data_IF_682661424482
#
_entry.id   IF_682661424482
#
_cell.length_a   1.000
_cell.length_b   1.000
_cell.length_c   1.000
_cell.angle_alpha   90.00
_cell.angle_beta   90.00
_cell.angle_gamma   90.00
#
_symmetry.space_group_name_H-M   'P 1'
#
loop_
_entity.id
_entity.type
_entity.pdbx_description
1 polymer ?
#
# COMPACT_ATOMS: atom_id res chain seq x y z
N UNK A 1 -21.21 -21.83 -17.37
CA UNK A 1 -20.76 -21.77 -16.08
C UNK A 1 -20.65 -20.42 -16.03
N UNK A 2 -20.91 -19.41 -14.96
CA UNK A 2 -20.70 -18.29 -14.96
C UNK A 2 -19.95 -17.83 -14.61
N UNK A 3 -18.86 -16.62 -15.12
CA UNK A 3 -17.52 -16.17 -14.12
C UNK A 3 -17.40 -16.27 -12.63
N UNK A 4 -16.42 -16.80 -12.13
CA UNK A 4 -16.35 -16.87 -10.55
C UNK A 4 -16.64 -15.11 -10.32
N UNK A 5 -17.61 -15.15 -9.27
CA UNK A 5 -18.04 -13.88 -8.65
C UNK A 5 -17.31 -13.31 -7.83
N UNK A 6 -16.25 -12.53 -8.48
CA UNK A 6 -15.01 -11.96 -7.27
C UNK A 6 -15.98 -11.93 -5.94
N UNK A 7 -15.58 -12.18 -4.94
CA UNK A 7 -16.37 -12.11 -3.70
C UNK A 7 -15.73 -10.95 -2.89
N UNK A 8 -14.60 -10.27 -3.44
CA UNK A 8 -14.20 -8.76 -3.03
C UNK A 8 -14.67 -7.83 -4.47
N UNK A 9 -16.22 -7.86 -4.48
CA UNK A 9 -16.25 -6.80 -5.88
C UNK A 9 -15.87 -5.24 -5.01
N UNK A 10 -15.75 -4.44 -6.37
CA UNK A 10 -15.26 -3.48 -5.93
C UNK A 10 -16.32 -1.97 -6.36
N UNK A 11 -17.19 -2.67 -5.48
CA UNK A 11 -18.52 -2.29 -5.70
C UNK A 11 -18.57 -0.27 -4.87
N UNK A 12 -19.39 0.24 -4.93
CA UNK A 12 -19.56 1.65 -3.98
C UNK A 12 -19.90 1.32 -2.50
N UNK A 13 -20.31 0.38 -2.58
CA UNK A 13 -20.53 0.12 -1.09
C UNK A 13 -19.14 -0.04 0.14
N UNK A 14 -18.87 -1.23 -1.06
CA UNK A 14 -17.49 -1.76 -0.61
C UNK A 14 -15.80 -1.00 -0.19
N UNK A 15 -16.16 0.14 -1.49
CA UNK A 15 -15.35 1.29 -1.29
C UNK A 15 -15.23 2.06 -0.23
N UNK A 16 -16.39 2.65 -0.09
CA UNK A 16 -16.98 3.10 1.45
C UNK A 16 -16.56 2.74 2.42
N UNK A 17 -16.95 1.04 2.86
CA UNK A 17 -16.58 0.36 4.11
C UNK A 17 -15.33 0.56 4.30
N UNK A 18 -14.84 0.21 3.19
CA UNK A 18 -12.95 0.07 3.59
C UNK A 18 -12.45 1.62 4.06
N UNK A 19 -12.94 2.30 3.36
CA UNK A 19 -12.55 3.56 3.50
C UNK A 19 -12.74 3.75 4.67
N UNK A 20 -13.95 4.23 5.39
CA UNK A 20 -14.33 4.45 6.27
C UNK A 20 -13.90 3.54 7.63
N UNK A 21 -13.56 2.28 7.35
CA UNK A 21 -12.73 1.80 8.28
C UNK A 21 -11.37 2.16 8.70
N UNK A 22 -10.73 2.55 7.00
CA UNK A 22 -9.28 3.37 7.91
C UNK A 22 -9.45 4.96 8.61
N UNK A 23 -10.57 5.55 8.34
CA UNK A 23 -10.57 6.90 9.52
C UNK A 23 -11.28 6.40 11.15
N UNK A 24 -12.11 5.06 10.88
CA UNK A 24 -12.16 5.06 11.99
C UNK A 24 -10.83 3.87 13.21
N UNK A 25 -10.07 3.55 12.62
CA UNK A 25 -8.97 2.31 12.72
C UNK A 25 -8.08 4.01 13.53
N UNK A 26 -7.94 4.94 12.49
CA UNK A 26 -7.40 6.10 13.05
C UNK A 26 -7.39 6.72 14.06
N UNK A 27 -8.83 6.97 14.20
CA UNK A 27 -9.89 7.86 15.21
C UNK A 27 -9.24 7.02 16.57
N UNK A 28 -9.65 5.60 16.65
CA UNK A 28 -9.75 4.45 17.50
C UNK A 28 -8.36 4.24 18.23
N UNK A 29 -7.17 3.77 17.50
CA UNK A 29 -5.95 3.97 17.78
C UNK A 29 -4.52 5.13 18.05
N UNK A 30 -5.02 5.98 16.79
CA UNK A 30 -4.11 7.34 17.28
C UNK A 30 -2.99 7.10 16.19
N UNK A 31 -2.38 6.20 15.52
CA UNK A 31 -1.48 5.48 14.82
C UNK A 31 -1.47 4.76 13.70
N UNK A 32 -0.91 5.24 12.17
CA UNK A 32 -1.03 4.36 11.45
C UNK A 32 -0.47 3.04 11.01
N UNK A 33 0.45 2.92 11.82
CA UNK A 33 1.45 1.53 11.95
C UNK A 33 1.79 1.37 13.39
N UNK A 34 1.76 0.64 14.11
CA UNK A 34 2.12 0.60 15.31
C UNK A 34 3.70 0.64 15.82
N UNK A 35 3.88 1.41 17.08
CA UNK A 35 4.51 2.14 17.09
C UNK A 35 5.91 1.25 17.32
N UNK A 36 5.65 0.37 17.96
CA UNK A 36 7.24 -1.06 17.93
C UNK A 36 7.80 -1.07 16.31
N UNK A 37 6.81 -1.03 15.23
CA UNK A 37 7.52 -1.16 14.11
C UNK A 37 8.59 0.10 13.31
N UNK A 38 10.10 -0.23 13.82
CA UNK A 38 10.99 0.43 13.20
C UNK A 38 10.68 1.30 11.76
N UNK A 39 10.99 2.10 11.94
CA UNK A 39 10.86 2.72 10.57
C UNK A 39 11.89 4.00 10.06
N UNK A 40 13.16 3.68 10.86
CA UNK A 40 13.76 4.95 10.36
C UNK A 40 15.04 3.95 9.57
N UNK A 41 15.04 2.63 9.13
CA UNK A 41 15.87 2.48 8.65
C UNK A 41 15.93 2.90 6.99
N UNK A 42 16.72 3.82 6.39
CA UNK A 42 16.70 4.36 5.20
C UNK A 42 16.60 2.95 3.78
N UNK A 43 16.79 1.79 4.02
CA UNK A 43 16.45 0.63 3.25
C UNK A 43 15.33 0.10 3.13
N UNK A 44 14.47 0.37 4.02
CA UNK A 44 13.29 0.04 4.82
C UNK A 44 12.50 -0.04 3.26
N UNK A 45 11.67 -0.60 2.95
CA UNK A 45 10.69 -0.87 1.66
C UNK A 45 9.26 -1.23 2.13
N UNK A 46 8.04 -0.65 2.17
CA UNK A 46 7.32 -0.76 2.99
C UNK A 46 5.88 -1.35 1.48
N UNK A 47 5.42 -2.48 1.19
CA UNK A 47 4.86 -2.26 0.32
C UNK A 47 2.83 -3.58 1.21
N UNK A 48 2.35 -2.69 0.73
CA UNK A 48 0.77 -2.81 0.42
C UNK A 48 0.67 -4.05 -0.06
N UNK A 49 -0.09 -5.37 0.29
CA UNK A 49 -0.65 -6.81 -0.52
C UNK A 49 -1.90 -6.51 -0.21
N UNK A 50 -2.79 -6.62 -1.25
CA UNK A 50 -4.06 -6.73 -1.42
C UNK A 50 -4.88 -5.60 -1.49
N UNK A 51 -4.08 -4.28 -2.49
CA UNK A 51 -4.34 -2.83 -2.23
C UNK A 51 -5.51 -2.73 -2.86
N UNK A 52 -7.07 -2.29 -2.05
CA UNK A 52 -8.03 -1.60 -2.25
C UNK A 52 -7.92 -0.18 -2.71
N UNK A 53 -8.47 0.82 -2.36
CA UNK A 53 -8.42 2.35 -2.29
C UNK A 53 -7.04 2.70 -2.18
N UNK A 54 -5.99 2.30 -1.73
CA UNK A 54 -4.67 2.75 -1.40
C UNK A 54 -4.40 3.41 -0.18
N UNK A 55 -5.90 3.58 0.27
CA UNK A 55 -6.29 4.72 1.57
C UNK A 55 -5.12 4.65 2.51
N UNK A 56 -4.51 3.81 2.96
CA UNK A 56 -3.54 3.00 3.81
C UNK A 56 -2.12 3.35 3.34
N UNK A 57 -1.70 3.21 2.15
CA UNK A 57 -0.56 3.08 1.58
C UNK A 57 -0.19 4.81 1.16
N UNK A 58 -1.51 5.69 0.77
CA UNK A 58 -1.37 6.60 0.48
C UNK A 58 -0.72 7.65 2.03
N UNK A 59 -1.84 7.30 3.05
CA UNK A 59 -1.58 8.36 4.23
C UNK A 59 -0.30 7.83 5.13
N UNK A 60 0.41 6.80 4.67
CA UNK A 60 1.66 6.02 5.38
C UNK A 60 2.44 7.27 4.61
N UNK A 61 2.28 7.04 2.99
CA UNK A 61 3.59 7.96 2.64
C UNK A 61 3.37 9.76 2.33
N UNK A 62 2.26 10.22 2.78
CA UNK A 62 1.82 11.27 2.92
C UNK A 62 3.10 11.67 4.93
N UNK A 63 2.59 10.71 5.56
CA UNK A 63 2.94 10.91 6.91
C UNK A 63 4.43 10.43 6.99
N UNK A 64 5.13 9.36 6.18
CA UNK A 64 6.53 8.80 6.24
C UNK A 64 7.55 9.45 5.14
N UNK A 65 7.10 10.36 4.58
CA UNK A 65 7.75 10.46 3.01
C UNK A 65 9.31 10.69 2.83
N UNK A 66 9.57 10.89 4.08
CA UNK A 66 11.23 11.85 4.81
C UNK A 66 12.28 10.40 4.87
N UNK A 67 11.20 9.40 5.42
CA UNK A 67 11.79 8.22 6.05
C UNK A 67 12.31 6.83 5.31
N UNK A 68 11.16 6.78 4.41
CA UNK A 68 11.67 4.83 3.64
C UNK A 68 10.82 5.40 2.52
N UNK A 69 11.43 4.67 1.10
CA UNK A 69 11.22 4.17 0.13
C UNK A 69 9.95 3.53 0.07
N UNK A 70 8.72 4.11 -0.96
CA UNK A 70 7.52 3.63 -1.16
C UNK A 70 7.50 2.96 -2.35
N UNK A 71 6.88 1.88 -2.62
CA UNK A 71 6.54 1.05 -3.92
C UNK A 71 5.63 0.22 -4.04
N UNK A 72 4.73 0.94 -5.23
CA UNK A 72 3.03 0.34 -4.97
C UNK A 72 3.62 -1.11 -6.04
N UNK A 73 2.82 -1.92 -5.98
CA UNK A 73 2.13 -3.59 -6.71
C UNK A 73 0.85 -3.95 -7.19
N UNK A 74 0.75 -3.44 -8.32
CA UNK A 74 -0.41 -3.80 -9.09
C UNK A 74 -0.40 -4.70 -9.62
N UNK A 75 -1.61 -5.50 -9.69
CA UNK A 75 -1.27 -7.20 -9.83
C UNK A 75 -1.32 -6.97 -11.47
N UNK A 76 -1.14 -6.45 -12.04
CA UNK A 76 -1.51 -6.18 -13.67
C UNK A 76 -0.40 -5.98 -14.36
N UNK A 77 0.87 -5.28 -13.99
CA UNK A 77 2.25 -5.17 -14.23
C UNK A 77 3.38 -6.21 -13.75
N UNK A 78 3.45 -7.09 -14.67
CA UNK A 78 5.14 -7.81 -14.06
C UNK A 78 6.40 -6.74 -13.96
N UNK A 79 6.93 -6.76 -13.08
CA UNK A 79 8.36 -6.32 -13.08
C UNK A 79 8.82 -6.10 -14.15
N UNK A 80 9.00 -5.42 -14.96
CA UNK A 80 9.95 -4.93 -15.92
C UNK A 80 11.23 -4.81 -15.36
N UNK A 81 12.17 -5.82 -15.46
CA UNK A 81 13.46 -6.02 -15.06
C UNK A 81 14.42 -4.56 -15.24
N UNK A 82 14.41 -3.83 -14.42
CA UNK A 82 15.34 -2.55 -14.58
C UNK A 82 17.12 -2.82 -15.06
N UNK A 83 16.98 -3.51 -16.33
CA UNK A 83 18.79 -3.35 -16.48
C UNK A 83 18.99 -2.62 -16.02
N UNK A 84 20.73 -2.91 -15.15
CA UNK A 84 21.73 -1.39 -14.56
C UNK A 84 22.56 -1.76 -15.63
N UNK A 85 22.24 -0.63 -16.16
CA UNK A 85 23.34 -0.48 -17.22
C UNK A 85 24.14 0.54 -17.32
N UNK A 86 25.36 0.45 -16.22
CA UNK A 86 26.63 1.34 -16.27
C UNK A 86 27.40 0.46 -15.45
N UNK A 87 28.86 0.23 -16.28
CA UNK A 87 30.05 -0.23 -16.15
C UNK A 87 30.74 -0.02 -17.65
N UNK A 88 31.42 1.55 -17.91
CA UNK A 88 32.92 1.97 -17.61
C UNK A 88 34.15 0.94 -18.36
N UNK A 89 34.51 0.92 -19.31
CA UNK A 89 35.61 2.49 -19.75
C UNK A 89 35.33 2.72 -21.10
#
# INVERSE_FOLDING_TARGET
MSAPEYSMARDYIDNNRINLHHYFWLELYGYLLHPSIPLQDPNLKITDVGIATCVILTDLAATFRHQCNWTVSTSHSKPSLRKNGSLRT
#
